data_IF_142268625725
#
_entry.id   IF_142268625725
#
_cell.length_a   1.000
_cell.length_b   1.000
_cell.length_c   1.000
_cell.angle_alpha   90.00
_cell.angle_beta   90.00
_cell.angle_gamma   90.00
#
_symmetry.space_group_name_H-M   'P 1'
#
loop_
_entity.id
_entity.type
_entity.pdbx_description
1 polymer ?
#
# COMPACT_ATOMS: atom_id res chain seq x y z
N UNK A 1 31.03 -25.74 -21.40
CA UNK A 1 30.14 -25.77 -20.48
C UNK A 1 29.44 -24.13 -20.08
N UNK A 2 28.63 -23.52 -20.98
CA UNK A 2 28.26 -22.10 -21.11
C UNK A 2 27.37 -22.16 -19.38
N UNK A 3 28.41 -21.00 -18.88
CA UNK A 3 28.06 -20.71 -17.81
C UNK A 3 26.63 -20.45 -17.53
N UNK A 4 25.48 -20.86 -16.96
CA UNK A 4 24.53 -20.73 -16.76
C UNK A 4 24.11 -19.96 -15.81
N UNK A 5 24.22 -18.03 -15.88
CA UNK A 5 24.00 -16.91 -15.20
C UNK A 5 22.67 -17.15 -13.60
N UNK A 6 22.86 -17.36 -12.83
CA UNK A 6 21.69 -17.06 -11.61
C UNK A 6 21.59 -15.71 -12.07
N UNK A 7 20.37 -15.30 -13.28
CA UNK A 7 19.72 -14.31 -13.82
C UNK A 7 18.97 -13.85 -12.07
N UNK A 8 19.28 -13.28 -11.14
CA UNK A 8 18.13 -12.25 -10.53
C UNK A 8 17.01 -11.44 -11.02
N UNK A 9 17.23 -11.02 -11.91
CA UNK A 9 15.86 -10.37 -13.26
C UNK A 9 14.75 -11.82 -13.17
N UNK A 10 14.94 -12.82 -13.58
CA UNK A 10 14.18 -14.04 -13.85
C UNK A 10 13.59 -14.82 -12.60
N UNK A 11 14.05 -15.35 -11.51
CA UNK A 11 13.86 -15.48 -9.86
C UNK A 11 12.58 -14.25 -9.66
N UNK A 12 13.24 -13.34 -10.10
CA UNK A 12 12.47 -11.74 -9.40
C UNK A 12 11.16 -12.16 -10.04
N UNK A 13 10.70 -12.17 -11.17
CA UNK A 13 9.71 -12.24 -12.09
C UNK A 13 9.43 -13.42 -11.93
N UNK A 14 9.44 -14.71 -11.50
CA UNK A 14 8.75 -15.90 -10.67
C UNK A 14 7.80 -15.69 -9.10
N UNK A 15 8.72 -14.88 -8.74
CA UNK A 15 8.52 -14.34 -7.11
C UNK A 15 7.23 -13.27 -7.48
N UNK A 16 7.21 -12.48 -8.39
CA UNK A 16 5.92 -11.38 -8.51
C UNK A 16 5.02 -12.38 -9.26
N UNK A 17 4.88 -13.48 -10.09
CA UNK A 17 3.84 -14.44 -10.41
C UNK A 17 3.45 -15.15 -9.22
N UNK A 18 3.80 -15.49 -8.20
CA UNK A 18 3.45 -16.09 -7.24
C UNK A 18 2.76 -15.28 -6.21
N UNK A 19 3.61 -14.09 -5.73
CA UNK A 19 2.97 -13.23 -5.00
C UNK A 19 1.82 -12.53 -4.86
N UNK A 20 1.97 -12.34 -6.73
CA UNK A 20 0.28 -11.74 -6.95
C UNK A 20 -0.92 -12.39 -7.08
N UNK A 21 -0.91 -13.81 -7.05
CA UNK A 21 -2.03 -15.06 -6.95
C UNK A 21 -2.85 -14.34 -5.85
N UNK A 22 -4.64 -14.25 -6.34
CA UNK A 22 -5.64 -13.76 -5.60
C UNK A 22 -6.02 -15.14 -4.81
N UNK A 23 -6.03 -14.65 -3.41
CA UNK A 23 -6.72 -15.65 -2.20
C UNK A 23 -8.50 -15.47 -2.31
N UNK A 24 -9.22 -15.98 -2.11
CA UNK A 24 -10.70 -15.70 -2.63
C UNK A 24 -11.24 -16.92 -1.45
N UNK A 25 -10.81 -17.99 -0.58
CA UNK A 25 -10.96 -18.79 0.52
C UNK A 25 -11.71 -18.50 1.50
N UNK A 26 -12.00 -17.15 2.12
CA UNK A 26 -12.77 -16.14 3.16
C UNK A 26 -14.37 -15.89 2.51
N UNK A 27 -14.40 -16.05 1.38
CA UNK A 27 -15.56 -15.40 0.82
C UNK A 27 -16.95 -15.95 0.92
N UNK A 28 -16.68 -17.36 1.23
CA UNK A 28 -17.64 -18.71 1.49
C UNK A 28 -18.78 -18.68 1.95
N UNK A 29 -18.37 -17.63 3.12
CA UNK A 29 -19.52 -18.12 4.49
C UNK A 29 -20.00 -16.40 4.72
N UNK A 30 -19.72 -15.46 4.11
CA UNK A 30 -20.23 -13.95 4.31
C UNK A 30 -20.96 -13.28 3.46
N UNK A 31 -21.61 -12.61 4.23
CA UNK A 31 -22.34 -11.79 3.96
C UNK A 31 -22.18 -9.91 4.02
N UNK A 32 -22.31 -9.42 2.58
CA UNK A 32 -21.74 -7.80 2.84
C UNK A 32 -22.79 -6.93 2.79
N UNK A 33 -23.53 -6.27 3.53
CA UNK A 33 -24.13 -5.11 3.27
C UNK A 33 -24.00 -3.95 2.71
N UNK A 34 -24.75 -3.42 1.65
CA UNK A 34 -24.64 -1.87 1.20
C UNK A 34 -25.59 -0.88 1.30
N UNK A 35 -25.17 0.34 2.22
CA UNK A 35 -26.07 1.36 2.47
C UNK A 35 -25.60 2.56 1.43
N UNK A 36 -26.66 2.99 0.70
CA UNK A 36 -26.50 4.07 -0.29
C UNK A 36 -27.30 5.37 0.49
N UNK A 37 -26.22 6.21 0.46
CA UNK A 37 -26.62 7.49 0.77
C UNK A 37 -26.42 8.72 -0.65
N UNK A 38 -27.49 9.46 -1.16
CA UNK A 38 -27.02 10.59 -2.00
C UNK A 38 -27.15 11.64 -1.30
N UNK A 39 -25.69 12.58 -1.33
CA UNK A 39 -25.32 13.31 -0.66
C UNK A 39 -25.33 14.69 -1.29
N UNK A 40 -25.53 16.13 -1.40
CA UNK A 40 -25.74 16.91 -1.84
C UNK A 40 -24.72 17.70 -1.80
N UNK A 41 -23.60 17.52 -2.96
CA UNK A 41 -22.27 18.06 -3.29
C UNK A 41 -21.48 19.09 -2.13
N UNK A 42 -22.56 20.00 -1.48
CA UNK A 42 -21.70 21.24 -0.68
C UNK A 42 -21.56 20.35 0.97
N UNK A 43 -22.63 19.37 0.76
CA UNK A 43 -22.98 18.25 2.28
C UNK A 43 -21.65 17.33 2.13
N UNK A 44 -21.36 16.98 0.90
CA UNK A 44 -19.93 15.63 0.71
C UNK A 44 -19.01 16.95 1.00
N UNK A 45 -18.51 17.86 0.38
CA UNK A 45 -17.62 18.80 0.84
C UNK A 45 -17.18 19.11 2.16
N UNK A 46 -18.50 19.73 2.85
CA UNK A 46 -18.12 20.13 4.18
C UNK A 46 -17.66 19.10 5.35
N UNK A 47 -18.46 17.61 4.63
CA UNK A 47 -17.71 16.53 5.62
C UNK A 47 -16.64 16.63 5.22
N UNK A 48 -15.78 16.15 4.33
CA UNK A 48 -14.79 16.03 3.88
C UNK A 48 -13.82 17.29 4.31
N UNK A 49 -13.85 18.06 4.71
CA UNK A 49 -13.44 19.30 5.00
C UNK A 49 -13.38 19.33 6.92
N UNK A 50 -14.06 18.67 7.24
CA UNK A 50 -14.64 18.14 9.03
C UNK A 50 -13.80 17.12 9.29
N UNK A 51 -13.15 16.34 8.19
CA UNK A 51 -12.27 15.03 8.38
C UNK A 51 -13.39 13.60 9.36
N UNK A 52 -14.99 14.14 8.32
CA UNK A 52 -15.67 12.46 8.08
C UNK A 52 -15.43 11.35 7.70
N UNK A 53 -14.95 11.87 6.71
CA UNK A 53 -14.28 11.13 5.63
C UNK A 53 -12.85 11.02 5.40
N UNK A 54 -12.24 9.89 5.94
CA UNK A 54 -10.73 9.86 5.67
C UNK A 54 -10.13 8.64 4.53
N UNK A 55 -9.00 9.43 4.27
CA UNK A 55 -8.06 8.77 3.55
C UNK A 55 -7.14 7.63 4.03
N UNK A 56 -7.47 6.14 3.69
CA UNK A 56 -6.56 5.69 4.51
C UNK A 56 -4.90 5.97 3.95
N UNK A 57 -4.15 5.15 4.72
CA UNK A 57 -2.76 5.69 5.04
C UNK A 57 -1.82 5.05 3.62
N UNK A 58 -2.50 4.31 2.77
CA UNK A 58 -1.87 3.58 1.84
C UNK A 58 -2.86 3.70 1.06
N UNK A 59 -3.49 4.61 0.76
CA UNK A 59 -3.66 4.98 -1.06
C UNK A 59 -2.85 5.42 -1.80
N UNK A 60 -3.04 5.46 -2.88
CA UNK A 60 -2.25 5.76 -3.95
C UNK A 60 -2.25 7.12 -4.04
N UNK A 61 -1.17 7.69 -4.09
CA UNK A 61 -0.85 9.59 -4.03
C UNK A 61 -1.79 10.43 -5.09
N UNK A 62 -2.20 11.55 -4.97
CA UNK A 62 -3.30 12.20 -5.81
C UNK A 62 -2.41 12.28 -7.02
N UNK A 63 -3.31 12.20 -8.36
CA UNK A 63 -2.37 11.62 -9.74
C UNK A 63 -3.38 12.48 -10.88
N UNK A 64 -4.48 12.84 -10.40
CA UNK A 64 -5.48 13.39 -11.59
C UNK A 64 -5.24 14.64 -11.95
N UNK A 65 -5.46 14.65 -13.91
CA UNK A 65 -5.01 15.86 -14.17
C UNK A 65 -5.69 16.70 -13.93
N UNK A 66 -5.12 18.37 -14.30
CA UNK A 66 -6.04 19.30 -14.35
C UNK A 66 -7.62 18.91 -15.00
N UNK A 67 -7.21 18.38 -16.48
CA UNK A 67 -8.43 18.19 -17.47
C UNK A 67 -9.48 17.15 -16.38
N UNK A 68 -9.12 16.16 -16.17
CA UNK A 68 -10.05 15.02 -14.92
C UNK A 68 -10.44 16.08 -14.64
N UNK A 69 -10.06 16.91 -13.49
CA UNK A 69 -10.64 17.66 -12.72
C UNK A 69 -11.94 18.69 -12.80
N UNK A 70 -11.29 19.43 -14.19
CA UNK A 70 -12.52 20.05 -15.14
C UNK A 70 -13.55 19.08 -15.94
N UNK A 71 -13.58 18.01 -16.26
CA UNK A 71 -14.02 16.97 -16.78
C UNK A 71 -15.09 16.40 -15.63
N UNK A 72 -14.60 16.14 -14.33
CA UNK A 72 -15.73 16.03 -13.11
C UNK A 72 -16.39 17.74 -12.66
N UNK A 73 -16.00 18.61 -12.76
CA UNK A 73 -16.94 19.86 -12.23
C UNK A 73 -17.94 19.68 -13.53
N UNK A 74 -17.52 19.56 -15.21
CA UNK A 74 -18.35 19.62 -16.16
C UNK A 74 -19.33 18.83 -15.52
N UNK A 75 -19.15 17.56 -14.95
CA UNK A 75 -20.19 16.86 -14.73
C UNK A 75 -21.12 17.09 -13.60
N UNK A 76 -20.56 17.88 -12.60
CA UNK A 76 -21.41 18.58 -11.20
C UNK A 76 -22.17 19.54 -11.74
N UNK A 77 -21.84 20.65 -12.96
CA UNK A 77 -22.59 21.47 -13.80
C UNK A 77 -23.98 20.68 -14.59
N UNK A 78 -23.25 19.84 -15.24
CA UNK A 78 -24.33 19.04 -16.45
C UNK A 78 -25.17 18.14 -15.76
N UNK A 79 -24.75 17.89 -14.67
CA UNK A 79 -26.05 16.66 -13.90
C UNK A 79 -25.64 15.54 -14.18
N UNK A 80 -24.48 15.46 -14.99
CA UNK A 80 -23.92 13.99 -15.53
C UNK A 80 -23.61 12.80 -14.45
N UNK A 81 -23.70 11.36 -14.62
CA UNK A 81 -24.12 10.36 -12.86
C UNK A 81 -22.43 10.84 -12.87
N UNK A 82 -21.63 10.82 -11.61
CA UNK A 82 -20.97 10.92 -10.92
C UNK A 82 -20.63 9.46 -10.46
N UNK A 83 -19.74 8.77 -10.51
CA UNK A 83 -19.77 7.45 -9.82
C UNK A 83 -19.62 7.52 -8.44
N UNK A 84 -20.14 6.95 -7.69
CA UNK A 84 -20.03 6.65 -6.34
C UNK A 84 -18.88 6.81 -5.33
N UNK A 85 -18.93 7.22 -3.74
CA UNK A 85 -17.70 7.12 -3.27
C UNK A 85 -17.95 6.08 -2.39
N UNK A 86 -16.89 5.07 -2.55
CA UNK A 86 -17.48 3.84 -1.94
C UNK A 86 -16.69 4.08 0.03
N UNK A 87 -17.21 4.14 1.08
CA UNK A 87 -16.32 3.94 2.42
C UNK A 87 -16.65 2.67 3.08
N UNK A 88 -16.00 2.71 4.65
CA UNK A 88 -16.24 1.58 5.37
C UNK A 88 -16.38 2.35 6.67
N UNK A 89 -17.15 2.21 7.75
CA UNK A 89 -17.18 2.88 9.15
C UNK A 89 -15.94 2.01 9.76
N UNK A 90 -15.17 3.10 10.28
CA UNK A 90 -14.23 2.64 11.25
C UNK A 90 -13.92 2.91 12.53
N UNK A 91 -13.63 2.70 13.73
CA UNK A 91 -14.29 3.03 15.15
C UNK A 91 -14.09 4.27 15.86
N UNK A 92 -14.34 5.49 14.95
CA UNK A 92 -14.31 6.90 15.68
C UNK A 92 -15.13 7.22 14.99
N UNK A 93 -16.60 6.68 14.65
CA UNK A 93 -17.27 7.10 13.58
C UNK A 93 -16.69 8.02 12.69
N UNK A 94 -15.81 7.74 12.13
CA UNK A 94 -14.96 8.20 10.87
C UNK A 94 -15.65 7.10 9.67
N UNK A 95 -15.78 7.68 8.49
CA UNK A 95 -15.98 6.96 7.16
C UNK A 95 -14.63 7.02 6.19
N UNK A 96 -13.99 5.71 6.28
CA UNK A 96 -12.91 5.60 5.40
C UNK A 96 -12.83 5.56 4.15
N UNK A 97 -12.34 6.04 3.13
CA UNK A 97 -12.89 6.24 1.98
C UNK A 97 -12.01 4.56 1.22
N UNK A 98 -12.59 3.97 0.78
CA UNK A 98 -12.27 2.41 -0.29
C UNK A 98 -11.86 2.96 -1.65
N UNK A 99 -12.85 3.70 -2.08
CA UNK A 99 -12.57 3.91 -3.66
C UNK A 99 -13.82 5.45 -4.06
N UNK A 100 -12.86 6.24 -4.28
CA UNK A 100 -12.89 7.92 -4.60
C UNK A 100 -12.31 8.52 -4.06
N UNK A 101 -10.85 8.48 -3.54
CA UNK A 101 -10.52 9.32 -3.23
C UNK A 101 -10.22 10.66 -4.03
N UNK A 102 -9.49 10.13 -4.93
CA UNK A 102 -9.28 11.36 -6.62
C UNK A 102 -9.90 12.21 -6.67
N UNK A 103 -11.55 11.64 -6.83
CA UNK A 103 -12.68 12.32 -7.00
C UNK A 103 -13.33 13.56 -6.14
N UNK A 104 -13.18 12.57 -4.74
CA UNK A 104 -13.45 13.45 -3.08
C UNK A 104 -12.36 14.71 -3.40
N UNK A 105 -11.23 14.35 -3.70
CA UNK A 105 -10.26 15.81 -3.60
C UNK A 105 -10.14 16.54 -4.31
N UNK A 106 -10.40 16.21 -5.56
CA UNK A 106 -10.95 16.50 -7.44
C UNK A 106 -12.19 17.87 -6.41
N UNK A 107 -12.93 17.22 -5.96
CA UNK A 107 -14.04 17.97 -5.40
C UNK A 107 -13.82 18.94 -4.53
N UNK A 108 -13.38 18.88 -3.83
CA UNK A 108 -13.17 19.83 -2.91
C UNK A 108 -11.58 20.93 -3.19
N UNK A 109 -10.65 20.80 -4.25
CA UNK A 109 -9.87 21.71 -4.44
C UNK A 109 -10.56 22.28 -5.73
N UNK A 110 -11.94 21.67 -6.63
CA UNK A 110 -12.83 22.63 -7.42
C UNK A 110 -13.79 23.72 -7.09
N UNK A 111 -14.06 23.43 -5.51
CA UNK A 111 -14.85 24.29 -4.63
C UNK A 111 -14.03 25.17 -4.12
N UNK A 112 -12.85 24.96 -3.90
CA UNK A 112 -11.86 25.95 -3.12
C UNK A 112 -11.48 26.89 -4.53
N UNK A 113 -11.43 26.38 -5.74
CA UNK A 113 -11.09 27.07 -6.56
C UNK A 113 -9.46 27.21 -7.06
N UNK A 114 -8.72 25.66 -6.29
CA UNK A 114 -7.47 25.47 -6.69
C UNK A 114 -6.98 24.06 -7.00
N UNK A 115 -5.36 24.28 -7.40
CA UNK A 115 -5.46 22.87 -7.80
C UNK A 115 -3.38 22.64 -7.52
N UNK A 116 -3.48 20.84 -7.33
CA UNK A 116 -2.14 20.79 -6.86
C UNK A 116 -1.26 21.45 -8.21
N UNK A 117 -0.38 21.96 -8.30
CA UNK A 117 0.28 21.55 -9.35
C UNK A 117 1.55 20.49 -9.27
N UNK A 118 1.14 19.37 -10.15
CA UNK A 118 2.23 18.43 -10.75
C UNK A 118 3.36 19.40 -11.23
N UNK A 119 4.59 19.59 -10.28
CA UNK A 119 6.07 19.10 -10.93
C UNK A 119 5.97 17.67 -10.62
N UNK A 120 6.78 17.17 -11.84
CA UNK A 120 7.50 15.81 -11.89
C UNK A 120 7.98 15.57 -10.71
N UNK A 121 6.66 14.31 -10.13
CA UNK A 121 7.32 13.99 -8.25
C UNK A 121 6.10 14.64 -7.33
N UNK A 122 5.41 15.61 -7.62
CA UNK A 122 4.45 15.76 -6.47
C UNK A 122 3.27 14.79 -6.04
N UNK A 123 4.23 14.07 -4.78
CA UNK A 123 3.19 13.24 -4.57
C UNK A 123 2.44 13.76 -3.62
N UNK A 124 1.18 13.77 -3.10
CA UNK A 124 0.47 14.11 -1.69
C UNK A 124 0.25 12.60 -1.08
N UNK A 125 0.40 13.22 -0.28
CA UNK A 125 0.66 12.03 1.57
C UNK A 125 -0.80 12.61 2.28
N UNK A 126 -2.08 12.95 1.26
CA UNK A 126 -3.46 13.07 2.14
C UNK A 126 -3.47 12.65 3.54
N UNK A 127 -2.64 11.54 3.75
CA UNK A 127 -3.23 10.93 5.47
C UNK A 127 -1.67 11.66 6.26
N UNK A 128 -0.95 12.58 5.40
CA UNK A 128 -0.19 12.81 6.69
C UNK A 128 -1.01 13.98 7.10
N UNK A 129 -1.34 14.81 6.06
CA UNK A 129 -2.04 15.84 6.64
C UNK A 129 -3.40 15.91 7.86
N UNK A 130 -4.00 14.52 7.37
CA UNK A 130 -5.12 13.99 8.07
C UNK A 130 -5.15 13.98 9.05
N UNK A 131 -3.80 13.39 9.56
CA UNK A 131 -3.11 12.69 11.13
C UNK A 131 -2.84 13.87 11.53
N UNK A 132 -2.11 14.95 11.38
CA UNK A 132 -1.72 16.13 11.76
C UNK A 132 -2.74 16.60 12.96
N UNK A 133 -1.87 16.68 14.54
CA UNK A 133 -2.23 16.97 15.44
C UNK A 133 -2.97 18.19 15.75
N UNK A 134 -2.50 19.32 14.86
CA UNK A 134 -3.39 20.86 14.68
C UNK A 134 -4.59 20.28 14.18
N UNK A 135 -4.83 19.58 13.32
CA UNK A 135 -5.96 19.28 12.44
C UNK A 135 -6.85 18.31 13.33
N UNK A 136 -6.44 17.18 13.76
CA UNK A 136 -7.40 17.05 14.78
C UNK A 136 -8.10 17.48 16.46
N UNK A 137 -7.59 18.97 16.84
CA UNK A 137 -7.45 19.85 17.17
C UNK A 137 -8.65 21.13 17.39
N UNK A 138 -8.62 21.25 15.60
CA UNK A 138 -9.58 22.33 14.93
C UNK A 138 -8.41 23.23 15.09
N UNK A 139 -7.18 23.04 15.37
CA UNK A 139 -5.96 24.65 15.05
C UNK A 139 -6.05 24.95 14.04
N UNK A 140 -5.85 24.14 12.73
CA UNK A 140 -5.56 24.29 11.35
C UNK A 140 -6.71 23.89 10.52
N UNK A 141 -6.90 24.28 9.65
CA UNK A 141 -8.47 23.69 8.53
C UNK A 141 -7.49 23.09 7.33
N UNK A 142 -7.62 21.46 6.85
CA UNK A 142 -7.62 21.06 6.00
C UNK A 142 -6.83 21.82 4.66
N UNK A 143 -7.48 22.51 4.50
CA UNK A 143 -7.25 23.91 3.14
C UNK A 143 -5.65 24.47 3.42
N UNK A 144 -5.82 24.80 4.66
CA UNK A 144 -4.82 25.85 5.59
C UNK A 144 -3.59 24.80 5.34
N UNK A 145 -3.65 23.75 5.61
CA UNK A 145 -2.54 22.57 5.70
C UNK A 145 -2.11 21.84 4.56
N UNK A 146 -3.07 21.71 3.70
CA UNK A 146 -2.84 21.50 1.90
C UNK A 146 -2.32 22.61 1.58
N UNK A 147 -2.16 24.22 1.66
CA UNK A 147 -1.55 25.37 1.26
C UNK A 147 -0.11 25.26 1.82
N UNK A 148 0.14 24.89 2.85
CA UNK A 148 0.88 25.47 3.76
C UNK A 148 2.31 23.84 3.61
N UNK A 149 1.59 22.72 2.90
CA UNK A 149 2.32 21.60 2.44
C UNK A 149 2.89 21.86 1.18
N UNK A 150 1.93 22.27 0.44
CA UNK A 150 1.92 21.91 -1.04
C UNK A 150 2.01 22.80 -2.05
N UNK A 151 2.54 23.53 -3.49
CA UNK A 151 2.19 24.68 -4.22
C UNK A 151 0.63 24.35 -4.98
N UNK A 152 -0.04 25.02 -4.19
CA UNK A 152 -1.73 25.20 -4.58
C UNK A 152 -1.35 26.12 -5.39
N UNK A 153 -2.41 26.35 -6.91
CA UNK A 153 -2.23 27.14 -7.17
C UNK A 153 -3.98 27.98 -7.83
N UNK A 154 -4.34 28.89 -7.97
CA UNK A 154 -5.53 29.34 -8.29
C UNK A 154 -5.49 28.64 -10.05
N UNK A 155 -6.89 27.87 -10.64
CA UNK A 155 -6.69 27.27 -11.63
C UNK A 155 -8.11 28.09 -12.21
N UNK A 156 -8.34 28.04 -13.15
CA UNK A 156 -9.52 28.62 -13.93
C UNK A 156 -9.82 27.30 -14.68
N UNK A 157 -10.66 26.70 -14.64
CA UNK A 157 -11.73 25.65 -15.04
C UNK A 157 -12.85 26.14 -16.57
N UNK A 158 -12.61 25.67 -17.50
CA UNK A 158 -13.19 26.15 -18.58
C UNK A 158 -14.74 25.49 -19.16
N UNK A 159 -15.67 25.35 -19.71
CA UNK A 159 -16.58 24.98 -19.93
C UNK A 159 -17.03 25.61 -21.80
N UNK A 160 -16.55 24.46 -22.35
CA UNK A 160 -16.61 24.80 -23.85
C UNK A 160 -18.33 24.72 -24.15
N UNK A 161 -19.42 25.59 -24.93
CA UNK A 161 -20.46 24.69 -25.29
C UNK A 161 -21.01 25.91 -26.46
N UNK A 162 -21.78 25.29 -27.41
CA UNK A 162 -22.11 25.53 -28.79
C UNK A 162 -23.75 26.47 -28.19
N UNK A 163 -23.88 27.84 -29.04
CA UNK A 163 -24.75 28.50 -29.23
C UNK A 163 -24.72 29.37 -30.66
N UNK A 164 -25.73 29.48 -31.24
CA UNK A 164 -26.05 29.57 -32.94
C UNK A 164 -24.90 29.49 -33.78
N UNK A 165 -24.27 28.18 -33.46
CA UNK A 165 -22.95 27.43 -34.36
C UNK A 165 -21.64 28.28 -33.70
N UNK A 166 -21.74 29.13 -33.02
CA UNK A 166 -20.31 29.82 -31.98
C UNK A 166 -19.65 29.09 -30.96
N UNK A 167 -18.49 28.29 -30.67
CA UNK A 167 -18.14 27.84 -29.43
C UNK A 167 -18.24 29.11 -28.29
N UNK A 168 -18.39 28.95 -27.67
CA UNK A 168 -18.00 29.97 -26.49
C UNK A 168 -17.77 29.33 -25.37
N UNK A 169 -16.85 29.87 -24.81
CA UNK A 169 -16.22 29.16 -23.78
C UNK A 169 -16.66 30.13 -22.49
N UNK A 170 -16.81 29.61 -20.79
CA UNK A 170 -17.13 30.21 -19.69
C UNK A 170 -16.09 29.96 -18.82
N UNK A 171 -16.03 30.61 -17.82
CA UNK A 171 -15.17 30.11 -16.50
C UNK A 171 -16.40 29.51 -15.65
N UNK A 172 -15.77 27.88 -15.67
CA UNK A 172 -16.47 27.74 -14.40
C UNK A 172 -16.07 27.20 -12.94
N UNK A 173 -15.26 28.19 -12.38
CA UNK A 173 -14.52 27.94 -11.04
C UNK A 173 -15.61 28.02 -10.58
N UNK A 174 -15.77 27.44 -9.12
CA UNK A 174 -17.33 27.33 -8.62
C UNK A 174 -17.58 28.72 -7.73
N UNK A 175 -16.23 29.63 -7.21
CA UNK A 175 -16.49 30.86 -6.85
C UNK A 175 -16.73 32.19 -8.12
N UNK A 176 -17.10 31.60 -9.41
CA UNK A 176 -16.94 32.87 -10.49
C UNK A 176 -18.68 32.03 -11.03
N UNK A 177 -19.17 30.77 -10.79
CA UNK A 177 -20.73 30.45 -11.13
C UNK A 177 -21.52 31.42 -10.62
N UNK A 178 -22.37 31.71 -11.65
CA UNK A 178 -23.61 32.26 -11.30
C UNK A 178 -24.26 31.96 -9.94
N UNK A 179 -25.17 32.69 -9.39
CA UNK A 179 -26.00 32.26 -8.28
C UNK A 179 -26.90 31.28 -8.48
N UNK A 180 -27.36 31.20 -9.86
CA UNK A 180 -28.40 30.02 -10.45
C UNK A 180 -27.56 28.36 -10.42
N UNK A 181 -26.95 28.62 -11.66
CA UNK A 181 -25.69 27.54 -11.86
C UNK A 181 -25.08 27.02 -10.29
N UNK A 182 -24.81 27.84 -9.57
CA UNK A 182 -24.12 27.36 -7.96
C UNK A 182 -24.92 26.49 -7.09
N UNK A 183 -26.13 27.05 -7.16
CA UNK A 183 -27.38 26.24 -6.62
C UNK A 183 -27.65 25.31 -7.01
N UNK A 184 -27.69 25.03 -8.43
CA UNK A 184 -28.00 24.01 -8.94
C UNK A 184 -26.42 22.83 -8.54
N UNK A 185 -25.23 23.29 -8.56
CA UNK A 185 -23.85 22.21 -8.22
C UNK A 185 -24.05 22.07 -6.61
N UNK A 186 -24.54 23.07 -5.98
CA UNK A 186 -24.59 22.74 -4.57
C UNK A 186 -25.69 21.52 -3.83
N UNK A 187 -26.77 21.22 -4.93
CA UNK A 187 -27.50 20.69 -4.48
C UNK A 187 -27.92 19.34 -5.57
N UNK A 188 -26.95 19.40 -6.32
CA UNK A 188 -26.31 18.25 -7.31
C UNK A 188 -25.59 16.93 -6.17
N UNK A 189 -26.45 15.95 -6.62
CA UNK A 189 -26.06 14.75 -4.93
C UNK A 189 -24.82 14.05 -5.69
N UNK A 190 -24.36 13.42 -4.63
CA UNK A 190 -23.42 12.18 -5.25
C UNK A 190 -23.26 11.35 -4.27
N UNK A 191 -23.68 10.04 -4.95
CA UNK A 191 -24.09 9.07 -3.95
C UNK A 191 -22.72 8.42 -2.80
N UNK A 192 -22.59 8.49 -1.71
CA UNK A 192 -21.56 7.39 -1.07
C UNK A 192 -22.48 6.33 -0.42
N UNK A 193 -21.20 4.86 -0.67
CA UNK A 193 -22.27 3.82 -0.63
C UNK A 193 -21.30 3.20 0.31
N UNK A 194 -21.52 2.81 1.89
CA UNK A 194 -21.26 2.31 2.62
C UNK A 194 -21.58 0.94 3.37
N UNK A 195 -20.02 0.77 2.53
CA UNK A 195 -19.48 -0.67 2.92
C UNK A 195 -19.95 -1.37 4.58
N UNK A 196 -20.69 -2.17 5.18
CA UNK A 196 -20.91 -2.85 5.90
C UNK A 196 -20.44 -4.25 6.33
N UNK A 197 -19.95 -5.12 7.02
CA UNK A 197 -19.17 -6.39 7.04
C UNK A 197 -20.10 -6.79 8.39
N UNK A 198 -20.91 -7.53 8.29
CA UNK A 198 -21.22 -8.26 9.82
C UNK A 198 -20.36 -9.24 10.24
N UNK A 199 -19.39 -9.47 9.72
CA UNK A 199 -18.37 -10.67 10.48
C UNK A 199 -17.33 -9.83 10.58
N UNK A 200 -16.65 -9.16 11.85
CA UNK A 200 -15.88 -8.21 12.48
C UNK A 200 -14.38 -9.72 12.47
N UNK A 201 -14.77 -10.61 12.30
CA UNK A 201 -13.35 -11.70 12.50
C UNK A 201 -12.62 -11.69 10.86
N UNK A 202 -13.68 -11.73 9.63
CA UNK A 202 -13.41 -11.90 8.15
C UNK A 202 -13.31 -10.04 7.97
N UNK A 203 -13.62 -8.85 8.44
CA UNK A 203 -13.47 -7.73 8.18
C UNK A 203 -12.18 -7.33 7.13
N UNK A 204 -11.43 -7.75 7.54
CA UNK A 204 -10.32 -6.87 7.05
C UNK A 204 -10.30 -7.51 5.36
N UNK A 205 -10.46 -8.99 5.69
CA UNK A 205 -10.30 -10.20 4.35
C UNK A 205 -11.17 -9.86 3.04
N UNK A 206 -13.00 -8.93 3.85
CA UNK A 206 -13.94 -8.59 2.94
C UNK A 206 -13.63 -7.52 2.18
N UNK A 207 -12.81 -6.51 3.09
CA UNK A 207 -12.67 -5.26 2.67
C UNK A 207 -11.42 -5.56 1.83
N UNK A 208 -10.76 -6.09 1.91
CA UNK A 208 -9.55 -6.17 0.92
C UNK A 208 -10.26 -6.81 -0.59
N UNK A 209 -11.14 -7.43 -0.21
CA UNK A 209 -11.86 -7.92 -1.58
C UNK A 209 -12.86 -7.34 -1.96
N UNK A 210 -13.49 -6.67 -1.50
CA UNK A 210 -14.32 -5.17 -1.69
C UNK A 210 -13.50 -4.08 -2.17
N UNK A 211 -12.35 -4.37 -1.72
CA UNK A 211 -11.15 -2.78 -2.47
C UNK A 211 -10.97 -3.47 -3.66
N UNK A 212 -10.26 -4.86 -3.92
CA UNK A 212 -9.79 -5.17 -5.12
C UNK A 212 -10.80 -5.17 -6.00
N UNK A 213 -12.24 -5.49 -6.30
CA UNK A 213 -13.23 -5.41 -7.05
C UNK A 213 -13.49 -3.68 -7.13
N UNK A 214 -13.21 -2.89 -6.65
CA UNK A 214 -13.38 -1.62 -7.00
C UNK A 214 -12.72 -1.04 -7.83
N UNK A 215 -11.25 -1.57 -7.90
CA UNK A 215 -10.00 -1.26 -8.64
C UNK A 215 -10.33 -1.77 -9.68
N UNK A 216 -10.83 -3.03 -10.05
CA UNK A 216 -10.54 -3.35 -10.97
C UNK A 216 -10.52 -2.59 -12.76
N UNK A 217 -12.16 -1.48 -12.18
CA UNK A 217 -11.91 -0.42 -13.98
C UNK A 217 -10.58 0.62 -13.57
N UNK A 218 -9.35 0.13 -12.99
CA UNK A 218 -8.45 1.44 -13.20
C UNK A 218 -6.97 0.90 -12.92
N UNK A 219 -6.24 1.42 -13.37
CA UNK A 219 -4.92 0.26 -12.88
C UNK A 219 -5.06 -0.19 -11.59
N UNK A 220 -4.78 -2.11 -11.92
CA UNK A 220 -5.03 -2.33 -10.94
C UNK A 220 -4.17 -2.83 -9.47
N UNK A 221 -5.05 -1.97 -8.02
CA UNK A 221 -3.78 -2.60 -7.68
C UNK A 221 -2.98 -4.37 -6.65
N UNK A 222 -1.64 -4.24 -6.56
CA UNK A 222 -1.21 -4.84 -6.40
C UNK A 222 -1.37 -5.97 -5.10
N UNK A 223 -1.35 -6.74 -4.72
CA UNK A 223 -1.90 -7.56 -3.29
C UNK A 223 -0.96 -7.01 -2.31
N UNK A 224 0.53 -6.30 -2.03
CA UNK A 224 0.97 -5.59 -1.11
C UNK A 224 -0.23 -4.01 -1.24
N UNK A 225 -0.48 -3.20 -2.08
CA UNK A 225 -0.78 -2.59 -1.93
C UNK A 225 -2.79 -2.13 -1.29
N UNK A 226 -3.07 -3.01 -1.49
CA UNK A 226 -4.49 -3.82 -0.92
C UNK A 226 -4.29 -3.91 0.29
N UNK A 227 -3.24 -4.88 0.78
CA UNK A 227 -2.83 -4.97 2.67
C UNK A 227 -2.58 -3.64 2.69
N UNK A 228 -1.76 -3.10 2.60
CA UNK A 228 -1.52 -1.85 3.04
C UNK A 228 -2.85 -0.78 3.32
N UNK A 229 -3.87 -0.78 2.18
CA UNK A 229 -5.15 0.28 2.11
C UNK A 229 -6.48 0.21 3.24
N UNK A 230 -6.16 -1.80 3.67
CA UNK A 230 -7.50 -1.95 4.73
C UNK A 230 -6.61 -2.52 6.10
N UNK A 231 -5.11 -2.85 6.22
CA UNK A 231 -4.57 -3.15 7.30
C UNK A 231 -3.69 -2.04 7.59
N UNK A 232 -4.38 -1.47 8.46
CA UNK A 232 -4.08 0.12 8.89
C UNK A 232 -3.59 -0.20 10.50
N UNK A 233 -2.61 -0.43 11.14
CA UNK A 233 -1.80 -0.56 12.17
C UNK A 233 -0.44 -0.08 12.51
N UNK A 234 -0.10 0.04 13.72
CA UNK A 234 1.21 0.36 14.04
C UNK A 234 2.03 -0.04 13.90
N UNK A 235 1.81 -1.88 13.41
CA UNK A 235 3.02 -2.68 12.84
C UNK A 235 3.38 -2.43 11.16
N UNK A 236 2.24 -1.77 10.36
CA UNK A 236 2.36 -1.64 9.50
C UNK A 236 3.01 -0.04 9.42
N UNK A 237 2.61 0.76 10.01
CA UNK A 237 3.38 2.19 10.13
C UNK A 237 4.46 1.87 10.46
N UNK A 238 5.06 0.99 11.01
CA UNK A 238 6.96 0.72 11.49
C UNK A 238 7.79 0.06 10.27
N UNK A 239 6.82 -0.82 9.38
CA UNK A 239 7.31 -0.99 7.88
C UNK A 239 7.55 -0.45 7.44
N UNK A 240 6.62 0.64 7.23
CA UNK A 240 6.79 1.91 6.34
C UNK A 240 8.08 3.00 6.60
N UNK A 241 8.00 3.10 7.87
CA UNK A 241 8.88 4.02 8.38
C UNK A 241 10.25 3.28 7.87
N UNK A 242 10.55 2.34 8.58
CA UNK A 242 11.71 1.66 8.13
C UNK A 242 11.91 1.43 6.90
N UNK A 243 10.96 1.58 5.61
CA UNK A 243 11.35 1.53 3.96
C UNK A 243 11.39 3.14 3.83
N UNK A 244 11.29 4.13 4.39
CA UNK A 244 10.91 5.16 4.01
C UNK A 244 12.52 6.05 4.60
N UNK A 245 12.79 5.73 5.49
CA UNK A 245 13.92 6.58 6.63
C UNK A 245 15.04 5.76 6.37
N UNK A 246 14.98 4.40 6.66
CA UNK A 246 16.39 3.79 6.48
C UNK A 246 17.28 3.52 5.64
N UNK A 247 18.54 4.31 5.40
CA UNK A 247 19.14 4.35 4.42
C UNK A 247 20.02 3.03 3.87
N UNK A 248 20.40 2.47 4.88
CA UNK A 248 20.98 0.77 4.52
C UNK A 248 20.18 0.16 3.81
N UNK A 249 18.44 0.11 4.12
CA UNK A 249 17.57 -0.57 3.73
C UNK A 249 17.48 0.21 1.85
N UNK A 250 17.49 1.26 1.91
CA UNK A 250 17.44 1.89 -0.01
C UNK A 250 18.52 1.36 -0.18
N UNK A 251 19.74 1.35 0.18
CA UNK A 251 21.15 0.53 -0.16
C UNK A 251 20.85 -0.42 -0.98
N UNK A 252 19.98 -1.99 0.14
CA UNK A 252 19.96 -3.07 -0.41
C UNK A 252 18.53 -2.64 -1.38
N UNK A 253 18.30 -2.79 -1.36
CA UNK A 253 16.76 -2.61 -1.99
C UNK A 253 16.65 -1.93 -3.10
N UNK A 254 17.07 -0.48 -3.07
CA UNK A 254 17.10 0.35 -4.43
C UNK A 254 16.12 1.38 -4.26
N UNK A 255 15.51 1.93 -5.30
CA UNK A 255 14.26 2.47 -5.31
C UNK A 255 13.33 2.65 -4.58
N UNK A 256 12.50 2.93 -3.98
CA UNK A 256 10.92 2.76 -4.05
C UNK A 256 10.25 2.19 -5.01
N UNK A 257 9.57 0.61 -4.77
CA UNK A 257 8.72 -0.08 -5.92
C UNK A 257 7.49 1.09 -5.82
N UNK A 258 6.94 0.95 -7.17
CA UNK A 258 5.91 1.59 -7.30
C UNK A 258 4.56 1.08 -6.80
N UNK A 259 4.57 -0.55 -6.38
CA UNK A 259 3.78 -1.63 -5.94
C UNK A 259 4.05 -1.89 -4.50
N UNK A 260 4.86 -0.82 -4.06
CA UNK A 260 5.30 -1.46 -2.46
C UNK A 260 5.63 -3.00 -2.30
N UNK A 261 6.46 -3.35 -3.24
CA UNK A 261 7.27 -4.33 -3.40
C UNK A 261 8.16 -4.45 -2.00
N UNK A 262 8.99 -3.98 -1.84
CA UNK A 262 9.59 -3.38 -0.75
C UNK A 262 9.45 -3.30 0.48
N UNK A 263 7.98 -2.48 0.60
CA UNK A 263 7.61 -3.12 1.85
C UNK A 263 6.99 -4.37 1.77
N UNK A 264 6.74 -5.41 1.04
CA UNK A 264 6.12 -6.74 1.02
C UNK A 264 7.12 -7.05 1.46
N UNK A 265 8.22 -6.69 1.10
CA UNK A 265 9.92 -8.24 1.38
C UNK A 265 9.51 -7.72 3.24
N UNK A 266 9.55 -6.68 3.29
CA UNK A 266 9.75 -6.34 4.94
C UNK A 266 8.31 -6.95 5.71
N UNK A 267 7.34 -7.47 5.19
CA UNK A 267 6.13 -7.76 5.61
C UNK A 267 6.26 -9.21 5.63
N UNK A 268 7.31 -10.30 4.61
CA UNK A 268 7.51 -11.15 4.63
C UNK A 268 8.60 -11.74 5.11
N UNK A 269 9.62 -10.86 6.00
CA UNK A 269 10.10 -10.90 6.96
C UNK A 269 9.88 -11.28 8.12
N UNK A 270 8.88 -10.71 8.41
CA UNK A 270 8.21 -10.51 9.76
C UNK A 270 7.32 -12.10 9.88
N UNK A 271 6.63 -11.98 8.56
CA UNK A 271 5.89 -12.91 8.56
C UNK A 271 6.70 -14.55 8.27
N UNK A 272 7.63 -14.90 7.79
CA UNK A 272 8.63 -15.69 7.98
C UNK A 272 8.97 -15.68 9.82
N UNK A 273 9.76 -14.46 10.61
CA UNK A 273 9.91 -14.98 11.77
C UNK A 273 8.51 -15.53 12.40
N UNK A 274 7.23 -14.88 12.29
CA UNK A 274 6.66 -15.67 13.32
C UNK A 274 5.85 -16.93 13.27
N UNK A 275 5.89 -17.60 11.88
CA UNK A 275 5.62 -18.40 11.50
C UNK A 275 6.30 -19.71 11.60
N UNK A 276 7.81 -19.31 11.46
CA UNK A 276 8.97 -20.17 11.68
C UNK A 276 9.68 -20.79 13.10
N UNK A 277 9.53 -22.09 12.73
CA UNK A 277 10.63 -22.07 14.35
C UNK A 277 11.43 -23.11 13.73
N UNK A 278 12.42 -22.97 14.94
CA UNK A 278 13.69 -24.23 14.92
C UNK A 278 13.70 -24.75 14.96
N UNK A 279 13.60 -26.09 15.16
CA UNK A 279 13.19 -27.63 15.62
C UNK A 279 13.96 -28.47 15.26
N UNK A 280 14.88 -28.97 16.47
CA UNK A 280 15.91 -30.10 16.62
C UNK A 280 16.87 -30.04 15.10
N UNK A 281 17.35 -28.58 15.47
CA UNK A 281 18.35 -27.92 14.13
C UNK A 281 18.12 -27.76 12.92
N UNK A 282 16.57 -28.31 12.31
CA UNK A 282 15.73 -27.55 11.40
C UNK A 282 14.90 -26.35 11.26
N UNK A 283 14.57 -25.74 10.24
CA UNK A 283 13.60 -24.66 10.55
C UNK A 283 11.92 -25.53 9.72
N UNK A 284 10.81 -25.29 10.46
CA UNK A 284 9.58 -25.91 9.88
C UNK A 284 9.00 -24.56 10.22
N UNK A 285 8.28 -24.79 8.80
CA UNK A 285 7.08 -23.84 8.50
C UNK A 285 5.80 -24.71 8.96
N UNK A 286 5.17 -23.24 9.51
CA UNK A 286 3.59 -23.42 10.03
C UNK A 286 2.66 -22.61 9.06
N UNK A 287 1.71 -22.63 9.06
CA UNK A 287 0.40 -21.80 8.95
C UNK A 287 0.70 -21.44 7.23
N UNK A 288 1.30 -22.25 6.38
CA UNK A 288 1.74 -22.03 4.87
C UNK A 288 1.19 -23.13 4.23
N UNK A 289 0.18 -22.39 2.92
CA UNK A 289 -0.33 -23.59 2.24
C UNK A 289 -0.02 -23.14 0.97
N UNK A 290 1.01 -23.01 0.22
CA UNK A 290 1.75 -22.95 -0.49
C UNK A 290 1.29 -21.27 -1.50
N UNK A 291 0.75 -20.50 -0.95
CA UNK A 291 0.25 -19.09 -1.25
C UNK A 291 0.59 -17.89 -0.13
N UNK A 292 2.06 -17.46 -0.87
CA UNK A 292 2.45 -16.25 -0.38
C UNK A 292 1.31 -15.18 -0.10
N UNK A 293 0.29 -14.97 -1.01
CA UNK A 293 -0.75 -14.27 -0.52
C UNK A 293 -1.64 -14.31 0.62
N UNK A 294 -2.14 -15.80 0.73
CA UNK A 294 -2.65 -16.19 1.45
C UNK A 294 -1.68 -15.93 3.09
N UNK A 295 -0.66 -16.54 3.10
CA UNK A 295 0.24 -16.14 4.03
C UNK A 295 0.60 -15.21 4.63
N UNK A 296 0.61 -14.30 3.80
CA UNK A 296 0.65 -12.44 4.15
C UNK A 296 -0.53 -11.76 4.67
N UNK A 297 -1.51 -12.42 4.27
CA UNK A 297 -2.65 -11.87 4.72
C UNK A 297 -2.61 -12.51 6.34
N UNK A 298 -2.90 -13.25 6.06
CA UNK A 298 -3.18 -14.76 7.06
C UNK A 298 -2.25 -13.45 8.47
N UNK A 299 -1.14 -13.65 8.37
CA UNK A 299 0.01 -12.62 8.69
C UNK A 299 -0.77 -11.30 9.35
N UNK A 300 -0.92 -10.66 8.24
CA UNK A 300 -1.75 -9.41 8.70
C UNK A 300 -2.80 -9.64 9.77
N UNK A 301 -3.59 -10.11 9.84
CA UNK A 301 -4.86 -10.17 10.68
C UNK A 301 -4.43 -10.94 12.02
N UNK A 302 -3.20 -11.18 12.25
CA UNK A 302 -2.83 -11.27 13.73
C UNK A 302 -1.93 -10.05 13.88
N UNK A 303 -0.94 -9.47 13.01
CA UNK A 303 0.06 -8.25 13.58
C UNK A 303 -0.86 -6.90 13.75
N UNK A 304 -2.13 -6.78 13.31
CA UNK A 304 -3.12 -5.82 13.54
C UNK A 304 -3.20 -5.62 15.01
N UNK A 305 -3.12 -6.87 16.05
CA UNK A 305 -3.49 -7.24 17.40
C UNK A 305 -2.18 -7.13 17.68
N UNK A 306 -0.71 -6.52 17.51
CA UNK A 306 0.41 -6.58 18.28
C UNK A 306 0.08 -5.63 19.17
N UNK A 307 0.98 -5.89 20.19
CA UNK A 307 1.31 -4.70 21.35
C UNK A 307 2.37 -4.01 20.45
N UNK A 308 3.02 -2.84 21.15
CA UNK A 308 4.24 -1.76 20.97
C UNK A 308 5.43 -2.68 21.80
N UNK A 309 5.76 -3.35 22.36
CA UNK A 309 6.67 -4.38 22.37
C UNK A 309 7.27 -4.86 21.40
N UNK A 310 5.93 -6.05 21.12
CA UNK A 310 6.19 -6.49 20.13
C UNK A 310 6.56 -6.26 18.12
N UNK A 311 5.71 -5.05 17.79
CA UNK A 311 6.64 -4.11 17.44
C UNK A 311 7.95 -3.76 17.41
N UNK A 312 8.24 -3.11 18.46
CA UNK A 312 9.52 -2.91 18.43
C UNK A 312 10.88 -3.83 18.59
N UNK A 313 10.37 -4.83 19.07
CA UNK A 313 11.25 -6.44 18.70
C UNK A 313 11.26 -6.97 16.94
N UNK A 314 10.13 -6.37 16.37
CA UNK A 314 10.00 -6.97 15.00
C UNK A 314 10.83 -5.51 14.23
N UNK A 315 10.81 -4.45 14.83
CA UNK A 315 11.75 -2.87 14.32
C UNK A 315 13.30 -3.88 15.28
N UNK A 316 13.84 -3.98 16.08
CA UNK A 316 14.73 -4.46 16.26
C UNK A 316 15.37 -5.10 15.18
N UNK A 317 14.50 -6.43 15.21
CA UNK A 317 15.50 -7.72 14.60
C UNK A 317 15.90 -7.46 12.96
N UNK A 318 14.59 -6.03 12.60
CA UNK A 318 14.95 -6.16 10.83
C UNK A 318 15.97 -4.92 10.85
N UNK A 319 16.20 -4.25 11.26
CA UNK A 319 17.03 -3.31 11.61
C UNK A 319 18.69 -4.11 12.04
N UNK A 320 18.05 -4.43 12.91
CA UNK A 320 19.87 -5.48 13.40
C UNK A 320 20.18 -6.65 12.31
N UNK A 321 19.02 -6.68 11.25
CA UNK A 321 19.57 -7.84 10.04
C UNK A 321 20.62 -6.60 9.02
N UNK A 322 19.45 -5.58 8.63
CA UNK A 322 19.76 -4.58 7.76
C UNK A 322 21.62 -4.11 8.04
N UNK A 323 21.64 -4.08 9.28
CA UNK A 323 22.92 -3.91 9.46
C UNK A 323 24.56 -4.77 9.42
N UNK A 324 23.72 -6.25 9.40
CA UNK A 324 24.38 -7.03 9.09
C UNK A 324 24.95 -6.88 7.31
N UNK A 325 24.07 -6.61 6.21
CA UNK A 325 24.31 -6.99 5.56
C UNK A 325 25.43 -5.55 4.66
N UNK A 326 26.11 -6.07 4.00
CA UNK A 326 27.67 -5.16 3.42
C UNK A 326 27.12 -5.78 2.13
N UNK A 327 26.41 -5.46 0.92
CA UNK A 327 26.30 -5.68 -0.53
C UNK A 327 26.09 -4.76 -0.96
N UNK A 328 27.01 -4.66 -2.01
CA UNK A 328 26.89 -3.55 -3.35
C UNK A 328 26.17 -3.92 -4.69
N UNK A 329 26.18 -5.36 -4.61
CA UNK A 329 25.15 -6.29 -6.39
C UNK A 329 24.10 -6.18 -5.86
N UNK A 330 22.91 -6.24 -6.90
CA UNK A 330 21.89 -6.74 -6.71
C UNK A 330 21.31 -7.94 -6.16
N UNK A 331 20.53 -8.28 -4.85
CA UNK A 331 20.29 -9.93 -4.22
C UNK A 331 18.93 -10.26 -4.86
N UNK A 332 17.99 -11.53 -5.13
CA UNK A 332 16.52 -11.41 -5.19
C UNK A 332 16.44 -11.85 -4.01
N UNK A 333 14.73 -11.58 -4.05
CA UNK A 333 13.95 -10.93 -2.41
C UNK A 333 13.95 -12.80 -2.19
N UNK A 334 14.06 -13.69 -2.27
CA UNK A 334 14.01 -14.90 -2.03
C UNK A 334 15.54 -14.85 -1.35
N UNK A 335 16.39 -14.71 -1.93
CA UNK A 335 17.33 -14.69 -0.51
C UNK A 335 17.68 -13.94 0.56
N UNK A 336 16.92 -12.71 0.40
CA UNK A 336 17.08 -11.70 1.10
C UNK A 336 16.08 -12.46 2.67
N UNK A 337 14.61 -12.64 2.00
CA UNK A 337 13.90 -13.03 2.97
C UNK A 337 14.43 -14.74 4.24
N UNK A 338 15.19 -15.18 3.02
CA UNK A 338 16.07 -16.53 3.93
C UNK A 338 17.14 -15.96 4.69
N UNK A 339 18.30 -15.22 4.74
CA UNK A 339 19.36 -14.72 5.23
C UNK A 339 18.43 -13.79 6.30
N UNK A 340 17.45 -13.09 6.44
CA UNK A 340 16.78 -12.12 7.35
C UNK A 340 16.07 -13.69 8.23
N UNK A 341 15.54 -14.52 7.69
CA UNK A 341 15.31 -15.22 9.11
C UNK A 341 16.60 -16.30 9.57
N UNK A 342 17.04 -16.62 8.89
CA UNK A 342 18.40 -17.35 9.48
C UNK A 342 19.12 -16.09 10.27
N UNK A 343 19.44 -14.97 9.88
CA UNK A 343 19.92 -13.63 10.90
C UNK A 343 19.07 -14.02 12.19
N UNK A 344 18.02 -14.07 12.67
CA UNK A 344 17.59 -14.50 13.65
C UNK A 344 17.89 -15.50 14.65
N UNK A 345 18.55 -16.76 13.81
CA UNK A 345 18.67 -18.11 14.57
C UNK A 345 20.30 -17.83 14.95
N UNK A 346 21.14 -17.27 13.97
CA UNK A 346 22.46 -17.11 14.14
C UNK A 346 23.46 -16.37 14.60
N UNK A 347 23.37 -16.49 16.05
CA UNK A 347 24.03 -15.15 17.19
C UNK A 347 25.65 -14.81 16.60
N UNK A 348 25.98 -13.95 16.75
CA UNK A 348 27.27 -13.51 16.61
C UNK A 348 27.69 -12.36 16.12
N UNK A 349 28.83 -11.48 16.05
CA UNK A 349 28.61 -10.59 15.31
C UNK A 349 29.68 -11.02 13.79
N UNK A 350 28.80 -10.43 12.53
CA UNK A 350 29.21 -11.18 11.98
C UNK A 350 28.64 -10.01 10.53
N UNK A 351 29.38 -10.11 8.97
CA UNK A 351 28.65 -9.20 7.89
C UNK A 351 28.53 -10.60 6.28
N UNK A 352 27.43 -10.03 6.06
CA UNK A 352 27.31 -10.71 4.89
C UNK A 352 27.29 -9.93 3.86
N UNK A 353 28.34 -10.24 3.12
CA UNK A 353 29.07 -9.55 1.74
C UNK A 353 28.61 -10.31 0.44
N UNK A 354 28.90 -9.62 -0.49
CA UNK A 354 28.40 -9.65 -1.81
C UNK A 354 28.82 -11.44 -2.75
N UNK A 355 30.45 -11.69 -1.76
CA UNK A 355 30.95 -12.79 -1.86
C UNK A 355 30.27 -14.23 -1.40
N UNK A 356 29.71 -14.21 -0.22
CA UNK A 356 29.10 -15.03 0.74
C UNK A 356 27.36 -15.11 -0.35
N UNK A 357 26.78 -14.47 -0.61
CA UNK A 357 25.54 -13.92 -1.31
C UNK A 357 25.64 -14.66 -2.50
N UNK A 358 27.00 -14.42 -3.31
CA UNK A 358 27.23 -15.30 -4.97
C UNK A 358 27.39 -16.71 -4.46
N UNK A 359 27.63 -16.99 -3.70
CA UNK A 359 28.23 -18.52 -3.42
C UNK A 359 27.01 -19.18 -3.15
N UNK A 360 25.97 -18.59 -2.43
CA UNK A 360 24.94 -19.24 -2.00
C UNK A 360 23.91 -19.45 -3.51
N UNK A 361 24.12 -18.11 -3.83
CA UNK A 361 22.69 -18.23 -5.14
C UNK A 361 23.17 -18.81 -6.54
N UNK A 362 24.98 -19.06 -6.71
CA UNK A 362 25.61 -20.07 -7.84
C UNK A 362 25.15 -21.51 -7.37
N UNK A 363 24.86 -21.97 -5.90
CA UNK A 363 24.59 -23.42 -5.21
C UNK A 363 23.29 -23.99 -5.86
N UNK A 364 23.86 -25.48 -6.66
CA UNK A 364 22.52 -26.03 -7.29
C UNK A 364 21.70 -26.42 -6.55
N UNK A 365 22.20 -26.42 -5.12
CA UNK A 365 21.47 -27.12 -3.60
C UNK A 365 20.64 -26.17 -3.20
N UNK A 366 21.00 -24.89 -3.61
CA UNK A 366 19.82 -23.77 -3.57
C UNK A 366 18.76 -23.25 -4.28
N UNK A 367 19.83 -23.23 -6.02
CA UNK A 367 19.02 -23.18 -7.13
C UNK A 367 17.44 -24.20 -7.38
N UNK A 368 17.87 -25.30 -6.42
CA UNK A 368 16.67 -26.48 -7.19
C UNK A 368 15.50 -25.92 -6.08
N UNK A 369 15.78 -25.14 -5.20
CA UNK A 369 14.51 -24.35 -4.42
C UNK A 369 13.72 -22.88 -4.99
N UNK A 370 14.55 -22.47 -5.85
CA UNK A 370 14.10 -21.35 -6.44
C UNK A 370 13.48 -21.45 -7.73
N UNK A 371 13.68 -22.66 -8.48
CA UNK A 371 13.24 -22.67 -9.36
C UNK A 371 11.97 -23.20 -9.56
N UNK A 372 11.34 -23.44 -10.56
CA UNK A 372 9.47 -23.98 -10.39
C UNK A 372 9.19 -24.26 -9.19
N UNK A 373 7.88 -24.08 -8.99
CA UNK A 373 7.11 -24.28 -7.54
C UNK A 373 7.77 -24.11 -6.39
N UNK A 374 8.73 -22.96 -6.44
CA UNK A 374 9.13 -22.54 -5.45
C UNK A 374 8.08 -22.17 -4.02
N UNK A 375 7.04 -21.78 -4.47
CA UNK A 375 6.25 -21.18 -3.51
C UNK A 375 5.86 -22.66 -2.89
N UNK A 376 5.60 -23.87 -2.93
CA UNK A 376 5.41 -25.38 -2.32
C UNK A 376 6.05 -24.88 -1.01
N UNK A 377 5.49 -25.70 0.09
CA UNK A 377 5.96 -25.23 1.55
C UNK A 377 7.31 -26.22 1.68
N UNK A 378 7.51 -27.03 0.63
CA UNK A 378 8.67 -28.26 0.85
C UNK A 378 9.96 -27.50 0.55
N UNK A 379 9.38 -26.54 -0.80
CA UNK A 379 10.61 -25.96 -1.42
C UNK A 379 11.35 -24.11 -0.37
N UNK A 380 9.80 -23.83 -0.15
CA UNK A 380 10.43 -23.03 0.49
C UNK A 380 11.21 -22.98 2.07
N UNK A 381 10.64 -23.93 2.74
CA UNK A 381 11.06 -24.82 3.78
C UNK A 381 12.61 -25.51 3.49
N UNK A 382 12.78 -25.74 2.39
CA UNK A 382 13.98 -26.51 1.80
C UNK A 382 15.11 -25.24 1.64
N UNK A 383 14.85 -23.91 1.39
CA UNK A 383 15.32 -22.50 0.93
C UNK A 383 15.99 -22.06 2.00
N UNK A 384 14.73 -22.24 3.19
CA UNK A 384 15.19 -21.26 4.33
C UNK A 384 15.89 -22.04 5.12
N UNK A 385 16.16 -23.35 4.89
CA UNK A 385 17.25 -24.57 5.91
C UNK A 385 18.42 -24.76 5.30
N UNK A 386 18.43 -24.48 4.04
CA UNK A 386 19.54 -24.91 3.19
C UNK A 386 20.54 -23.08 3.34
N UNK A 387 19.99 -21.65 3.34
CA UNK A 387 20.50 -20.76 4.04
C UNK A 387 20.86 -20.31 5.54
N UNK A 388 20.05 -20.80 6.27
CA UNK A 388 20.89 -21.17 7.38
C UNK A 388 21.78 -22.26 8.08
N UNK A 389 21.88 -23.10 7.36
CA UNK A 389 23.10 -24.23 7.21
C UNK A 389 24.54 -23.68 6.78
N UNK A 390 24.03 -22.71 5.93
CA UNK A 390 25.33 -21.90 4.97
C UNK A 390 25.86 -21.11 6.17
N UNK A 391 24.71 -20.30 6.87
CA UNK A 391 25.14 -18.59 7.73
C UNK A 391 25.60 -19.28 8.57
N UNK A 392 25.06 -20.36 8.85
CA UNK A 392 25.39 -20.96 10.57
C UNK A 392 27.03 -21.56 9.97
N UNK A 393 27.62 -22.13 9.33
CA UNK A 393 28.84 -22.30 9.05
C UNK A 393 29.61 -21.35 8.40
N UNK A 394 29.13 -20.29 8.07
CA UNK A 394 30.32 -18.59 7.43
C UNK A 394 30.42 -18.41 8.95
N UNK A 395 29.54 -18.30 9.90
CA UNK A 395 29.54 -17.63 11.30
C UNK A 395 30.74 -18.42 12.02
N UNK A 396 30.82 -19.57 12.16
CA UNK A 396 31.57 -20.18 12.88
C UNK A 396 32.81 -20.43 12.21
N UNK A 397 33.23 -20.32 10.72
CA UNK A 397 34.66 -20.41 10.26
C UNK A 397 35.45 -18.85 10.37
N UNK A 398 34.20 -18.13 10.57
CA UNK A 398 34.92 -16.57 10.84
C UNK A 398 35.35 -16.28 12.62
N UNK A 399 34.80 -17.16 13.48
CA UNK A 399 35.07 -17.32 14.75
C UNK A 399 36.40 -17.93 15.18
N UNK A 400 37.17 -18.24 14.22
CA UNK A 400 38.58 -19.12 14.30
C UNK A 400 39.49 -18.29 13.65
#
# INVERSE_FOLDING_TARGET
MEEKNYNVDDIEKQDEELTEQKDYSFIENTNVTQYKADLAFKTLIDGFDDLLYVIPKYQRKYIWSKEQVENLAISLIRGLPIPPIYVYRSGKNKLEILDGQQRILSLFLYYKGKYIKNSTNTQVELQRLMSDERLNRDEITFEKLLEDQYPLKDVTYELKYREDDTEKVINIRYDKLPKEIRRTVDFTTISVIEIKVDDEKQKNRILYKVFENLNSGGTELKNQELRNGVYQCEFYDMLHEINNTNEKWRKIYGEKHRHSRDVELLLRFAALQYYFKLENGSIKLYNYENSYPKFLNDFSDEAIHFDKATIDMYKENIESFIDKIEIGDRIANLLLESLYLASIYVNGKYKIGNDFCKAIANDSSYEKYVLSSSSSKSKVQGRLNYVYEELSKYVDRNKK
#
